data_IF_073406311818
#
_entry.id   IF_073406311818
#
_cell.length_a   1.000
_cell.length_b   1.000
_cell.length_c   1.000
_cell.angle_alpha   90.00
_cell.angle_beta   90.00
_cell.angle_gamma   90.00
#
_symmetry.space_group_name_H-M   'P 1'
#
loop_
_entity.id
_entity.type
_entity.pdbx_description
1 polymer ?
#
# COMPACT_ATOMS: atom_id res chain seq x y z
N UNK A 1 -17.26 8.59 -1.85
CA UNK A 1 -17.67 6.80 -1.45
C UNK A 1 -17.31 6.50 -0.06
N UNK A 2 -19.23 5.49 0.36
CA UNK A 2 -18.98 5.49 1.65
C UNK A 2 -18.08 4.90 2.43
N UNK A 3 -17.64 4.97 3.78
CA UNK A 3 -16.97 4.46 4.86
C UNK A 3 -16.85 3.22 4.97
N UNK A 4 -17.84 2.49 4.89
CA UNK A 4 -17.83 0.73 4.41
C UNK A 4 -16.98 0.28 3.44
N UNK A 5 -17.31 1.08 2.40
CA UNK A 5 -16.56 0.77 0.87
C UNK A 5 -15.09 1.39 1.46
N UNK A 6 -14.61 2.23 1.75
CA UNK A 6 -13.40 2.16 2.01
C UNK A 6 -12.60 1.43 2.85
N UNK A 7 -13.16 0.95 3.88
CA UNK A 7 -12.58 0.19 4.58
C UNK A 7 -12.51 -1.21 3.51
N UNK A 8 -13.61 -1.69 2.85
CA UNK A 8 -13.57 -2.88 2.35
C UNK A 8 -11.65 -3.00 1.42
N UNK A 9 -12.10 -1.52 0.63
CA UNK A 9 -10.81 -0.85 -0.78
C UNK A 9 -9.70 -1.25 0.19
N UNK A 10 -9.33 -0.45 1.70
CA UNK A 10 -8.33 -0.34 1.99
C UNK A 10 -7.75 -1.98 2.40
N UNK A 11 -8.44 -2.20 3.11
CA UNK A 11 -8.16 -3.85 3.30
C UNK A 11 -7.82 -4.78 2.33
N UNK A 12 -8.70 -4.88 1.00
CA UNK A 12 -8.11 -5.43 -0.24
C UNK A 12 -6.58 -5.00 -0.57
N UNK A 13 -6.68 -3.78 -1.09
CA UNK A 13 -5.44 -3.24 -1.23
C UNK A 13 -4.18 -3.95 -0.27
N UNK A 14 -4.38 -3.59 1.12
CA UNK A 14 -3.35 -4.14 1.89
C UNK A 14 -3.31 -5.37 2.21
N UNK A 15 -4.23 -6.43 1.72
CA UNK A 15 -4.02 -7.94 2.04
C UNK A 15 -4.39 -8.42 0.24
N UNK A 16 -3.50 -8.13 -0.69
CA UNK A 16 -4.35 -8.37 -1.85
C UNK A 16 -4.20 -9.96 -2.16
N UNK A 17 -3.26 -10.59 -1.61
CA UNK A 17 -3.37 -12.13 -1.96
C UNK A 17 -4.14 -12.66 -1.14
N UNK A 18 -4.76 -12.59 -0.49
CA UNK A 18 -5.87 -12.92 0.44
C UNK A 18 -7.24 -12.74 -0.77
N UNK A 19 -7.28 -12.22 -1.26
CA UNK A 19 -8.59 -12.04 -2.49
C UNK A 19 -8.16 -12.63 -3.73
N UNK A 20 -7.00 -12.49 -4.11
CA UNK A 20 -6.71 -12.86 -6.03
C UNK A 20 -5.70 -13.78 -5.53
N UNK A 21 -4.83 -14.80 -6.35
CA UNK A 21 -3.82 -15.39 -6.48
C UNK A 21 -4.11 -16.23 -8.42
N UNK A 22 -2.52 -15.48 -8.91
CA UNK A 22 -1.50 -14.95 -8.23
C UNK A 22 -2.00 -13.67 -8.26
N UNK A 23 -1.11 -12.93 -7.43
CA UNK A 23 -0.65 -11.47 -7.52
C UNK A 23 -0.38 -10.46 -8.59
N UNK A 24 -1.30 -10.86 -10.01
CA UNK A 24 -1.04 -9.68 -10.83
C UNK A 24 -1.89 -9.07 -11.57
N UNK A 25 -1.50 -8.08 -12.75
CA UNK A 25 -2.56 -6.88 -13.02
C UNK A 25 -3.93 -7.50 -13.69
N UNK A 26 -3.74 -8.75 -14.24
CA UNK A 26 -5.35 -9.84 -15.18
C UNK A 26 -5.74 -9.85 -13.69
N UNK A 27 -5.65 -10.33 -12.56
CA UNK A 27 -6.44 -11.07 -11.55
C UNK A 27 -6.84 -9.78 -10.38
N UNK A 28 -6.22 -8.42 -10.65
CA UNK A 28 -6.67 -7.55 -9.41
C UNK A 28 -7.50 -6.51 -10.70
N UNK A 29 -7.02 -6.39 -11.71
CA UNK A 29 -8.54 -5.88 -13.05
C UNK A 29 -9.79 -6.45 -12.63
N UNK A 30 -9.66 -7.92 -12.94
CA UNK A 30 -10.49 -8.58 -12.94
C UNK A 30 -11.53 -8.69 -11.30
N UNK A 31 -10.91 -8.73 -10.17
CA UNK A 31 -11.52 -8.32 -9.08
C UNK A 31 -12.08 -7.09 -9.05
N UNK A 32 -11.82 -6.05 -9.40
CA UNK A 32 -11.73 -4.74 -9.08
C UNK A 32 -13.35 -4.27 -10.19
N UNK A 33 -13.32 -4.59 -11.25
CA UNK A 33 -14.04 -4.94 -12.32
C UNK A 33 -15.54 -5.91 -11.57
N UNK A 34 -15.35 -7.06 -11.18
CA UNK A 34 -16.61 -7.54 -10.31
C UNK A 34 -16.88 -7.47 -9.27
N UNK A 35 -16.07 -6.58 -8.48
CA UNK A 35 -16.69 -5.87 -7.44
C UNK A 35 -17.14 -4.55 -7.53
N UNK A 36 -16.96 -4.20 -8.38
CA UNK A 36 -17.99 -2.46 -9.02
C UNK A 36 -19.16 -3.03 -9.51
N UNK A 37 -19.11 -4.30 -10.72
CA UNK A 37 -20.13 -4.53 -11.28
C UNK A 37 -21.00 -5.03 -10.35
N UNK A 38 -20.78 -5.89 -9.21
CA UNK A 38 -21.98 -6.02 -8.01
C UNK A 38 -22.77 -4.57 -7.16
N UNK A 39 -22.14 -3.48 -7.55
CA UNK A 39 -22.17 -2.57 -6.67
C UNK A 39 -22.76 -1.16 -8.00
N UNK A 40 -24.32 -1.57 -7.58
CA UNK A 40 -24.76 0.07 -8.29
C UNK A 40 -24.30 1.36 -8.32
N UNK A 41 -23.03 2.01 -8.13
CA UNK A 41 -22.75 3.34 -7.47
C UNK A 41 -22.80 4.31 -8.24
N UNK A 42 -22.62 5.93 -8.04
CA UNK A 42 -22.86 6.96 -9.17
C UNK A 42 -21.30 7.23 -9.31
N UNK A 43 -20.22 6.55 -8.90
CA UNK A 43 -18.84 6.74 -8.94
C UNK A 43 -18.21 5.47 -8.99
N UNK A 44 -17.26 4.85 -9.99
CA UNK A 44 -16.63 3.99 -9.72
C UNK A 44 -15.03 4.48 -9.15
N UNK A 45 -14.40 3.36 -8.49
CA UNK A 45 -13.15 3.20 -8.27
C UNK A 45 -12.38 3.25 -9.01
N UNK A 46 -12.56 2.82 -10.24
CA UNK A 46 -11.71 2.38 -11.44
C UNK A 46 -11.68 4.23 -12.35
N UNK A 47 -13.06 4.93 -11.97
CA UNK A 47 -12.82 6.15 -12.66
C UNK A 47 -12.00 6.87 -11.70
N UNK A 48 -12.33 7.03 -10.69
CA UNK A 48 -11.30 7.44 -9.59
C UNK A 48 -9.88 7.31 -9.77
N UNK A 49 -9.16 6.06 -10.15
CA UNK A 49 -8.13 5.67 -10.62
C UNK A 49 -7.78 6.88 -12.02
N UNK A 50 -8.85 6.66 -12.74
CA UNK A 50 -8.35 7.29 -14.19
C UNK A 50 -8.15 8.66 -14.03
N UNK A 51 -9.08 9.41 -13.06
CA UNK A 51 -8.90 10.69 -12.86
C UNK A 51 -7.65 11.05 -12.24
N UNK A 52 -7.00 10.36 -11.34
CA UNK A 52 -6.01 10.13 -10.34
C UNK A 52 -5.03 10.50 -11.39
N UNK A 53 -4.72 9.61 -12.42
CA UNK A 53 -3.36 9.14 -13.35
C UNK A 53 -3.53 10.42 -14.16
N UNK A 54 -4.58 11.06 -14.95
CA UNK A 54 -4.38 12.10 -15.28
C UNK A 54 -4.05 13.61 -15.02
N UNK A 55 -4.93 13.56 -13.78
CA UNK A 55 -4.81 15.10 -12.76
C UNK A 55 -3.42 15.21 -12.28
N UNK A 56 -3.15 14.16 -11.53
CA UNK A 56 -1.73 13.98 -10.26
C UNK A 56 -0.47 13.44 -11.08
N UNK A 57 -0.70 13.03 -12.13
CA UNK A 57 0.96 12.19 -12.80
C UNK A 57 1.22 12.40 -14.37
N UNK A 58 -0.42 13.07 -15.00
CA UNK A 58 -0.44 13.56 -16.20
C UNK A 58 -0.20 11.85 -17.26
N UNK A 59 -0.97 11.17 -17.10
CA UNK A 59 -1.03 9.65 -17.55
C UNK A 59 -2.67 9.60 -17.73
N UNK A 60 -2.69 10.36 -19.50
CA UNK A 60 -3.94 10.39 -19.79
C UNK A 60 -5.15 8.76 -20.44
N UNK A 61 -6.07 8.14 -20.07
CA UNK A 61 -6.33 7.63 -20.69
C UNK A 61 -6.43 7.06 -22.29
N UNK A 62 -6.39 6.00 -22.32
CA UNK A 62 -6.10 4.87 -23.81
C UNK A 62 -6.80 4.14 -23.96
N UNK A 63 -7.16 3.60 -25.25
CA UNK A 63 -7.74 2.22 -25.27
C UNK A 63 -7.92 1.20 -24.38
N UNK A 64 -6.34 1.17 -23.25
CA UNK A 64 -5.92 -0.17 -22.64
C UNK A 64 -6.55 0.01 -21.06
N UNK A 65 -7.28 1.43 -20.78
CA UNK A 65 -8.06 1.85 -19.76
C UNK A 65 -6.71 1.97 -18.84
N UNK A 66 -7.75 2.47 -17.41
CA UNK A 66 -6.96 2.39 -16.15
C UNK A 66 -5.91 1.15 -15.65
N UNK A 67 -5.97 0.43 -16.65
CA UNK A 67 -5.05 -0.31 -16.07
C UNK A 67 -3.31 -0.31 -16.98
N UNK A 68 -3.80 0.44 -18.13
CA UNK A 68 -2.76 0.63 -18.83
C UNK A 68 -2.25 2.18 -18.41
N UNK A 69 -3.02 2.91 -18.19
CA UNK A 69 -2.70 4.11 -17.46
C UNK A 69 -1.47 3.69 -15.98
N UNK A 70 -2.10 2.76 -14.90
CA UNK A 70 -0.58 2.58 -14.04
C UNK A 70 0.18 1.49 -14.60
N UNK A 71 0.37 0.70 -15.94
CA UNK A 71 1.43 0.20 -16.45
C UNK A 71 2.70 1.46 -17.35
N UNK A 72 1.75 2.76 -17.61
CA UNK A 72 2.51 3.44 -17.96
C UNK A 72 3.42 4.23 -17.08
N UNK A 73 2.65 4.45 -15.86
CA UNK A 73 3.14 5.10 -14.62
C UNK A 73 4.20 4.29 -14.17
N UNK A 74 4.37 2.73 -13.81
CA UNK A 74 5.08 1.78 -13.59
C UNK A 74 6.14 1.83 -14.24
N UNK A 75 6.30 1.61 -15.65
CA UNK A 75 7.70 2.10 -16.47
C UNK A 75 8.11 3.70 -15.96
N UNK A 76 7.66 4.83 -15.93
CA UNK A 76 7.93 5.85 -15.87
C UNK A 76 8.74 5.95 -14.20
N UNK A 77 8.19 5.15 -13.03
CA UNK A 77 8.78 5.43 -11.73
C UNK A 77 9.76 3.86 -11.78
N UNK A 78 10.03 3.37 -12.56
CA UNK A 78 11.16 2.14 -12.51
C UNK A 78 10.29 0.96 -11.15
N UNK A 79 8.73 1.47 -11.25
CA UNK A 79 8.32 -0.10 -10.68
C UNK A 79 7.23 -0.95 -10.79
N UNK A 80 7.09 -1.91 -10.11
CA UNK A 80 6.10 -2.66 -10.63
C UNK A 80 4.53 -1.96 -10.88
N UNK A 81 3.62 -3.21 -11.44
CA UNK A 81 2.20 -2.71 -11.63
C UNK A 81 1.47 -2.91 -10.43
N UNK A 82 2.03 -3.79 -9.22
CA UNK A 82 0.81 -4.00 -8.28
C UNK A 82 1.08 -2.65 -7.06
N UNK A 83 2.57 -2.72 -7.25
CA UNK A 83 3.28 -1.46 -6.10
C UNK A 83 2.40 0.10 -6.71
N UNK A 84 2.44 0.04 -8.29
CA UNK A 84 1.78 1.46 -8.41
C UNK A 84 0.22 1.40 -8.39
N UNK A 85 -0.13 0.18 -8.21
CA UNK A 85 -1.92 0.10 -8.03
C UNK A 85 -1.93 0.59 -6.40
N UNK A 86 -1.24 -0.34 -5.86
CA UNK A 86 -1.55 0.26 -4.53
C UNK A 86 -1.59 1.76 -3.88
N UNK A 87 -0.34 2.20 -4.58
CA UNK A 87 0.27 3.61 -4.05
C UNK A 87 -1.08 4.73 -4.56
N UNK A 88 -1.89 4.08 -5.86
CA UNK A 88 -2.66 5.44 -6.33
C UNK A 88 -4.18 4.60 -5.74
N UNK A 89 -4.29 3.74 -4.98
CA UNK A 89 -5.24 3.39 -4.48
C UNK A 89 -5.43 3.99 -2.90
N UNK A 90 -4.06 3.66 -2.71
CA UNK A 90 -4.32 4.41 -1.05
C UNK A 90 -4.13 6.17 -1.19
N UNK A 91 -4.18 6.85 -2.10
CA UNK A 91 -4.10 8.31 -2.21
C UNK A 91 -5.47 8.17 -2.63
N UNK A 92 -6.04 8.06 -3.45
CA UNK A 92 -7.92 8.14 -3.49
C UNK A 92 -8.34 7.77 -2.06
N UNK A 93 -8.09 6.60 -1.86
CA UNK A 93 -8.90 6.77 -0.23
C UNK A 93 -8.61 7.70 1.16
N UNK A 94 -7.08 8.28 0.83
CA UNK A 94 -6.96 9.04 1.60
C UNK A 94 -7.70 10.23 1.02
N UNK A 95 -8.08 11.35 0.12
CA UNK A 95 -8.68 11.84 -0.22
C UNK A 95 -10.20 11.95 -0.10
N UNK A 96 -10.75 10.75 -0.12
CA UNK A 96 -12.21 10.54 0.28
C UNK A 96 -12.14 10.55 1.61
N UNK A 97 -11.05 11.28 2.21
CA UNK A 97 -11.70 11.25 4.02
C UNK A 97 -11.17 12.79 4.29
N UNK A 98 -11.30 13.78 3.06
CA UNK A 98 -11.25 15.52 3.21
C UNK A 98 -9.80 15.97 3.83
N UNK A 99 -8.89 15.62 3.08
CA UNK A 99 -7.77 16.37 3.25
C UNK A 99 -6.32 14.99 3.85
N UNK A 100 -6.79 14.36 4.35
CA UNK A 100 -5.59 12.96 5.26
C UNK A 100 -7.08 11.36 5.71
N UNK A 101 -5.62 11.23 5.64
CA UNK A 101 -6.23 10.02 6.75
C UNK A 101 -7.15 10.30 8.11
N UNK A 102 -8.56 10.03 7.82
CA UNK A 102 -8.73 10.01 9.33
C UNK A 102 -8.26 9.04 10.62
N UNK A 103 -8.15 9.28 11.51
CA UNK A 103 -7.32 8.86 12.67
C UNK A 103 -8.11 7.07 12.59
N UNK A 104 -8.83 7.01 11.82
CA UNK A 104 -9.81 5.42 11.94
C UNK A 104 -8.71 4.28 10.61
N UNK A 105 -8.84 5.36 9.46
CA UNK A 105 -7.93 4.57 8.52
C UNK A 105 -6.71 4.84 8.60
N UNK A 106 -5.75 5.90 9.60
CA UNK A 106 -4.45 5.64 9.69
C UNK A 106 -4.43 4.41 11.24
N UNK A 107 -5.05 4.34 11.98
CA UNK A 107 -5.10 3.51 12.61
C UNK A 107 -5.03 1.64 12.01
N UNK A 108 -6.23 1.36 11.34
CA UNK A 108 -6.52 0.56 10.51
C UNK A 108 -4.47 0.06 9.97
N UNK A 109 -4.31 1.23 9.27
CA UNK A 109 -3.06 1.05 8.37
C UNK A 109 -1.56 0.38 9.45
N UNK A 110 -1.34 1.34 10.65
CA UNK A 110 -0.78 1.01 11.33
C UNK A 110 -1.04 -0.40 12.56
N UNK A 111 -2.05 -0.79 12.54
CA UNK A 111 -2.46 -1.87 12.96
C UNK A 111 -2.38 -3.23 12.08
N UNK A 112 -2.14 -2.81 10.49
CA UNK A 112 -1.71 -3.91 10.18
C UNK A 112 0.30 -3.93 9.85
N UNK A 113 0.71 -2.92 10.15
CA UNK A 113 2.04 -2.81 10.03
C UNK A 113 2.62 -3.54 11.63
N UNK A 114 1.91 -2.92 12.29
CA UNK A 114 1.98 -4.19 13.73
C UNK A 114 1.63 -5.71 13.58
N UNK A 115 0.84 -5.94 12.68
CA UNK A 115 0.44 -7.55 12.67
C UNK A 115 1.49 -8.10 12.22
N UNK A 116 1.89 -7.39 10.93
CA UNK A 116 3.77 -7.78 9.94
C UNK A 116 4.66 -7.98 11.42
N UNK A 117 4.50 -6.92 12.10
CA UNK A 117 5.89 -7.01 13.04
C UNK A 117 5.86 -8.31 14.51
N UNK A 118 4.15 -8.49 14.60
CA UNK A 118 4.27 -9.65 15.38
C UNK A 118 4.28 -11.20 14.91
N UNK A 119 4.58 -11.21 13.61
CA UNK A 119 5.30 -12.13 13.11
C UNK A 119 6.15 -12.73 12.65
N UNK A 120 7.33 -11.79 13.44
CA UNK A 120 8.41 -12.09 13.82
C UNK A 120 8.52 -12.40 14.63
N UNK A 121 9.12 -13.62 14.99
CA UNK A 121 9.42 -14.29 16.02
C UNK A 121 10.86 -14.34 16.15
N UNK A 122 10.96 -13.51 17.49
CA UNK A 122 12.42 -12.91 18.21
C UNK A 122 13.43 -14.12 18.15
N UNK A 123 13.35 -15.06 18.40
CA UNK A 123 14.47 -16.07 17.87
C UNK A 123 14.55 -15.98 16.76
N UNK A 124 14.24 -16.08 15.61
CA UNK A 124 14.29 -16.73 14.06
C UNK A 124 14.29 -15.22 13.11
N UNK A 125 15.29 -14.33 13.47
CA UNK A 125 15.49 -12.83 12.89
C UNK A 125 16.43 -13.64 11.94
N UNK A 126 16.95 -14.39 11.86
CA UNK A 126 18.28 -14.81 10.37
C UNK A 126 17.03 -14.81 8.94
N UNK A 127 15.79 -14.72 8.92
CA UNK A 127 14.87 -14.71 7.29
C UNK A 127 13.88 -13.82 7.54
N UNK A 128 13.86 -12.56 7.20
CA UNK A 128 12.46 -12.10 6.76
C UNK A 128 12.11 -12.58 5.32
N UNK A 129 11.10 -13.37 5.26
CA UNK A 129 10.60 -14.40 4.43
C UNK A 129 10.22 -13.27 2.97
N UNK A 130 10.34 -13.26 1.79
CA UNK A 130 10.08 -12.48 0.74
C UNK A 130 8.61 -12.33 0.49
N UNK A 131 7.47 -12.92 1.14
CA UNK A 131 6.55 -12.55 1.44
C UNK A 131 5.74 -11.25 2.49
N UNK A 132 6.44 -11.66 3.65
CA UNK A 132 6.77 -10.35 4.72
C UNK A 132 7.65 -9.28 4.03
N UNK A 133 8.72 -9.11 3.29
CA UNK A 133 9.23 -8.78 2.91
C UNK A 133 8.39 -7.52 2.11
N UNK A 134 7.64 -8.14 0.89
CA UNK A 134 6.75 -7.24 0.16
C UNK A 134 5.85 -7.07 0.68
N UNK A 135 4.72 -7.12 1.68
CA UNK A 135 3.85 -7.06 2.42
C UNK A 135 4.52 -5.51 3.16
N UNK A 136 5.48 -5.36 3.66
CA UNK A 136 6.09 -4.52 4.22
C UNK A 136 6.45 -3.44 3.43
N UNK A 137 7.27 -3.73 2.32
CA UNK A 137 7.43 -2.46 1.20
C UNK A 137 6.00 -2.41 0.89
N UNK A 138 4.68 -2.75 0.45
CA UNK A 138 3.49 -2.37 0.08
C UNK A 138 2.84 -1.49 1.37
N UNK A 139 3.02 -2.31 2.07
CA UNK A 139 2.35 -1.28 3.78
C UNK A 139 2.87 -0.14 3.73
N UNK A 140 4.15 0.33 3.81
CA UNK A 140 4.88 1.63 3.82
C UNK A 140 5.99 2.27 2.37
N UNK A 141 5.45 2.42 1.60
CA UNK A 141 5.93 2.68 0.70
C UNK A 141 7.02 4.02 0.93
N UNK A 142 8.31 4.13 0.92
CA UNK A 142 8.79 5.66 1.31
C UNK A 142 9.45 5.98 -0.07
N UNK A 143 9.05 5.65 -1.23
CA UNK A 143 8.98 6.53 -2.11
C UNK A 143 8.02 7.29 -2.40
N UNK A 144 6.84 7.60 -1.69
CA UNK A 144 5.98 7.99 -1.72
C UNK A 144 5.61 9.05 -0.66
N UNK A 145 5.90 10.52 -1.23
CA UNK A 145 6.08 11.38 -0.21
C UNK A 145 4.29 11.87 0.65
N UNK A 146 3.40 11.48 0.83
CA UNK A 146 2.20 11.73 0.59
C UNK A 146 2.56 10.55 1.74
N UNK A 147 2.84 9.26 1.93
CA UNK A 147 2.69 8.18 2.83
C UNK A 147 3.44 8.44 3.82
N UNK A 148 4.78 9.52 4.03
CA UNK A 148 5.30 9.95 5.32
C UNK A 148 4.06 10.80 5.95
N UNK A 149 3.36 10.99 5.44
CA UNK A 149 2.19 12.03 6.25
C UNK A 149 1.24 11.52 7.55
N UNK A 150 1.51 10.39 7.05
CA UNK A 150 0.47 9.26 8.04
C UNK A 150 1.23 8.71 9.55
N UNK A 151 2.23 9.16 9.62
CA UNK A 151 3.61 8.88 10.59
C UNK A 151 3.90 9.85 11.16
N UNK A 152 3.97 9.70 12.79
CA UNK A 152 4.50 11.03 13.55
C UNK A 152 6.56 10.66 13.25
N UNK A 153 7.09 11.80 13.42
CA UNK A 153 8.21 11.73 13.02
C UNK A 153 9.04 10.82 13.74
N UNK A 154 8.47 10.49 14.99
CA UNK A 154 9.35 9.26 15.55
C UNK A 154 9.11 7.98 14.71
N UNK A 155 8.31 7.36 14.38
CA UNK A 155 7.80 6.58 13.78
C UNK A 155 8.46 6.23 12.60
N UNK A 156 8.39 7.60 11.81
CA UNK A 156 8.93 7.65 10.08
C UNK A 156 10.54 7.36 10.36
N UNK A 157 11.13 7.85 11.99
CA UNK A 157 12.60 7.71 11.53
C UNK A 157 13.22 6.25 11.89
N UNK A 158 12.66 5.47 12.24
CA UNK A 158 12.54 4.00 12.35
C UNK A 158 12.14 3.24 10.94
N UNK A 159 10.68 3.54 10.21
CA UNK A 159 10.19 3.10 8.77
C UNK A 159 11.48 3.54 7.51
N UNK A 160 11.73 4.31 8.03
CA UNK A 160 12.80 5.19 6.95
C UNK A 160 13.79 4.16 6.39
N UNK A 161 15.14 4.17 7.73
CA UNK A 161 15.99 3.21 7.26
C UNK A 161 15.91 1.48 7.20
N UNK A 162 14.45 1.09 7.80
CA UNK A 162 14.40 -0.33 7.75
C UNK A 162 13.87 -0.07 5.94
N UNK A 163 13.14 0.25 5.56
CA UNK A 163 12.66 0.32 4.04
C UNK A 163 14.04 0.50 3.22
N UNK A 164 14.69 1.55 3.30
CA UNK A 164 16.65 1.46 2.70
C UNK A 164 16.84 0.01 3.00
N UNK A 165 16.90 -0.46 3.96
CA UNK A 165 17.92 -1.78 3.63
C UNK A 165 16.96 -2.94 2.79
N UNK A 166 15.74 -2.97 2.78
CA UNK A 166 15.09 -3.82 2.13
C UNK A 166 14.97 -3.82 0.74
N UNK A 167 14.63 -2.24 0.19
CA UNK A 167 15.23 -1.93 -1.01
C UNK A 167 16.51 -2.14 -1.34
N UNK A 168 17.28 -2.68 -0.91
CA UNK A 168 18.99 -2.35 -1.48
C UNK A 168 19.17 -4.14 -1.14
N UNK A 169 18.36 -4.99 -1.34
CA UNK A 169 18.10 -5.98 -0.59
C UNK A 169 19.65 -6.56 0.03
N UNK A 170 19.72 -5.58 0.72
CA UNK A 170 21.01 -5.98 1.79
C UNK A 170 20.46 -6.66 3.20
N UNK A 171 20.38 -8.15 2.61
CA UNK A 171 19.33 -8.30 4.25
C UNK A 171 20.40 -9.33 4.98
N UNK A 172 21.49 -8.19 4.91
CA UNK A 172 22.26 -8.47 6.75
C UNK A 172 21.63 -7.82 7.68
N UNK A 173 20.73 -8.55 8.21
CA UNK A 173 19.64 -8.68 9.04
C UNK A 173 19.48 -7.50 10.27
N UNK A 174 21.56 -7.31 10.68
CA UNK A 174 21.79 -7.03 12.22
C UNK A 174 21.14 -5.51 12.32
N UNK A 175 20.01 -5.54 12.78
CA UNK A 175 19.85 -3.94 13.18
C UNK A 175 18.23 -3.61 12.75
N UNK A 176 17.51 -4.60 11.59
CA UNK A 176 16.44 -4.73 11.86
C UNK A 176 15.43 -4.70 12.58
N UNK A 177 15.54 -6.43 13.54
CA UNK A 177 14.52 -6.89 14.37
C UNK A 177 14.28 -5.24 16.03
N UNK A 178 15.63 -5.16 16.08
CA UNK A 178 15.57 -3.89 17.05
C UNK A 178 15.26 -2.43 16.45
N UNK A 179 15.05 -2.20 15.45
CA UNK A 179 14.05 -1.51 14.93
C UNK A 179 12.59 -1.42 15.08
N UNK A 180 11.97 -2.95 14.72
CA UNK A 180 11.20 -3.32 14.23
C UNK A 180 10.23 -3.45 15.77
N UNK A 181 10.99 -3.84 16.63
CA UNK A 181 10.80 -3.95 17.97
C UNK A 181 10.45 -2.35 19.00
N UNK A 182 11.51 -1.38 18.41
CA UNK A 182 11.26 0.15 18.80
C UNK A 182 10.05 0.44 18.17
N UNK A 183 10.04 0.30 16.66
CA UNK A 183 8.35 0.73 15.91
C UNK A 183 6.99 0.17 16.78
N UNK A 184 7.16 -0.89 17.63
CA UNK A 184 6.33 -1.53 18.19
C UNK A 184 5.80 -1.03 19.23
N UNK A 185 6.79 -0.57 19.96
CA UNK A 185 6.79 -0.15 21.24
C UNK A 185 6.28 1.31 21.30
N UNK A 186 6.31 1.93 20.17
CA UNK A 186 6.00 3.33 19.60
C UNK A 186 4.64 3.67 19.08
N UNK A 187 4.12 2.04 18.50
CA UNK A 187 2.48 2.12 18.15
C UNK A 187 1.58 1.48 19.15
N UNK A 188 2.31 0.99 20.41
CA UNK A 188 1.60 0.29 21.90
C UNK A 188 1.80 1.74 22.50
N UNK A 189 2.23 2.72 22.70
CA UNK A 189 2.12 4.08 23.23
C UNK A 189 1.19 4.71 22.71
#
# INVERSE_FOLDING_TARGET
MNKTNQYKLLTFITRIGMFVYPVDQHNITSFILGYEYGKRQSSSFTEQIQQRLADQYRIFSSSDGWPGQIRRLAKKSNENWVTIFRWVSLEILADATNGGWDETMSGVLKARIFALIERIEPEDTRWLDKWWIEDWLALCPVKHPWFQKIWADKEWRIIKPINKKLLLADYSFSGIPKKLLQLKDLLNS
#
